data_IF_231062516501
#
_entry.id   IF_231062516501
#
_cell.length_a   1.000
_cell.length_b   1.000
_cell.length_c   1.000
_cell.angle_alpha   90.00
_cell.angle_beta   90.00
_cell.angle_gamma   90.00
#
_symmetry.space_group_name_H-M   'P 1'
#
loop_
_entity.id
_entity.type
_entity.pdbx_description
1 polymer ?
#
# COMPACT_ATOMS: atom_id res chain seq x y z
N UNK A 1 61.95 -14.06 -10.82
CA UNK A 1 61.08 -12.27 -9.98
C UNK A 1 59.77 -13.24 -11.11
N UNK A 2 58.73 -13.30 -9.62
CA UNK A 2 57.27 -13.56 -9.54
C UNK A 2 56.74 -13.11 -9.42
N UNK A 3 55.62 -12.60 -10.07
CA UNK A 3 54.62 -11.56 -10.62
C UNK A 3 53.20 -12.28 -9.56
N UNK A 4 53.27 -11.85 -9.25
CA UNK A 4 51.64 -12.11 -7.85
C UNK A 4 50.66 -11.15 -8.66
N UNK A 5 49.56 -11.96 -9.56
CA UNK A 5 48.70 -11.60 -10.13
C UNK A 5 47.44 -11.03 -9.07
N UNK A 6 47.46 -9.86 -8.87
CA UNK A 6 46.68 -9.00 -7.64
C UNK A 6 44.89 -9.73 -8.56
N UNK A 7 44.14 -10.75 -8.06
CA UNK A 7 42.81 -10.87 -9.12
C UNK A 7 41.65 -10.03 -8.05
N UNK A 8 41.60 -9.10 -8.66
CA UNK A 8 40.36 -7.48 -8.46
C UNK A 8 39.44 -8.48 -8.60
N UNK A 9 38.58 -9.09 -7.68
CA UNK A 9 37.17 -9.38 -7.86
C UNK A 9 36.66 -8.30 -7.26
N UNK A 10 35.53 -7.86 -8.67
CA UNK A 10 34.50 -7.14 -8.70
C UNK A 10 33.44 -7.54 -7.73
N UNK A 11 33.24 -6.97 -6.58
CA UNK A 11 31.90 -7.22 -6.18
C UNK A 11 30.93 -6.33 -6.73
N UNK A 12 30.51 -7.51 -7.38
CA UNK A 12 29.25 -6.64 -8.16
C UNK A 12 28.56 -6.26 -7.14
N UNK A 13 28.06 -5.59 -6.31
CA UNK A 13 26.76 -5.35 -5.59
C UNK A 13 25.69 -5.93 -6.26
N UNK A 14 25.15 -6.65 -6.00
CA UNK A 14 23.95 -7.17 -6.55
C UNK A 14 22.95 -6.30 -6.36
N UNK A 15 22.26 -5.00 -6.73
CA UNK A 15 21.19 -5.01 -5.94
C UNK A 15 19.91 -5.75 -6.03
N UNK A 16 20.00 -6.22 -4.52
CA UNK A 16 18.77 -7.60 -4.21
C UNK A 16 17.34 -6.95 -4.46
N UNK A 17 16.86 -7.53 -5.43
CA UNK A 17 15.63 -7.22 -5.99
C UNK A 17 14.28 -7.26 -4.73
N UNK A 18 13.78 -6.40 -4.41
CA UNK A 18 12.66 -6.85 -3.27
C UNK A 18 11.92 -7.40 -4.19
N UNK A 19 11.36 -8.38 -3.15
CA UNK A 19 10.34 -9.23 -2.79
C UNK A 19 9.07 -9.31 -1.97
N UNK A 20 8.04 -9.49 -3.18
CA UNK A 20 6.33 -8.96 -2.27
C UNK A 20 6.31 -10.43 -1.94
N UNK A 21 6.32 -10.50 -0.53
CA UNK A 21 5.69 -12.23 0.25
C UNK A 21 4.43 -12.02 0.96
N UNK A 22 3.06 -12.78 0.56
CA UNK A 22 2.17 -12.58 1.09
C UNK A 22 2.21 -13.42 2.24
N UNK A 23 1.65 -12.16 3.70
CA UNK A 23 1.46 -13.44 4.56
C UNK A 23 -0.12 -13.98 4.61
N UNK A 24 0.13 -15.80 5.21
CA UNK A 24 -1.05 -16.27 5.48
C UNK A 24 -2.15 -16.29 6.93
N UNK A 25 -1.35 -15.73 7.36
CA UNK A 25 -2.04 -15.74 8.50
C UNK A 25 -0.64 -14.74 9.73
N UNK A 26 -0.77 -14.97 10.94
CA UNK A 26 0.04 -13.85 12.07
C UNK A 26 0.95 -15.18 12.80
N UNK A 27 0.67 -16.01 12.01
CA UNK A 27 1.89 -17.03 12.63
C UNK A 27 3.33 -16.99 11.46
N UNK A 28 2.52 -16.46 10.80
CA UNK A 28 4.33 -16.20 9.52
C UNK A 28 5.13 -15.61 9.79
N UNK A 29 6.32 -15.75 9.31
CA UNK A 29 7.67 -15.26 9.62
C UNK A 29 7.51 -13.93 9.28
N UNK A 30 8.14 -12.81 10.10
CA UNK A 30 8.03 -11.60 10.01
C UNK A 30 6.24 -10.73 10.23
N UNK A 31 5.29 -11.68 10.25
CA UNK A 31 4.00 -10.72 10.53
C UNK A 31 4.03 -9.72 12.10
N UNK A 32 4.56 -10.54 13.02
CA UNK A 32 4.89 -9.42 13.96
C UNK A 32 5.44 -8.24 13.86
N UNK A 33 6.74 -7.79 13.23
CA UNK A 33 7.33 -6.45 12.61
C UNK A 33 6.50 -5.71 11.64
N UNK A 34 5.68 -6.84 10.68
CA UNK A 34 4.65 -5.77 9.65
C UNK A 34 3.28 -5.45 10.72
N UNK A 35 3.08 -6.31 11.61
CA UNK A 35 1.92 -5.33 12.67
C UNK A 35 2.23 -4.37 13.28
N UNK A 36 3.64 -4.64 14.22
CA UNK A 36 4.00 -3.26 14.75
C UNK A 36 4.07 -2.17 13.88
N UNK A 37 4.88 -2.18 12.76
CA UNK A 37 4.59 -1.24 12.08
C UNK A 37 3.44 -0.31 11.11
N UNK A 38 2.60 -1.42 10.78
CA UNK A 38 0.78 -1.39 10.33
C UNK A 38 0.40 0.05 11.87
N UNK A 39 0.32 -0.81 13.02
CA UNK A 39 -0.10 0.01 13.74
C UNK A 39 0.59 1.47 13.93
N UNK A 40 2.37 1.22 13.89
CA UNK A 40 2.79 2.56 14.11
C UNK A 40 2.96 3.73 13.11
N UNK A 41 2.19 3.00 11.94
CA UNK A 41 2.06 4.14 10.42
C UNK A 41 0.59 4.95 10.49
N UNK A 42 -0.35 3.71 10.74
CA UNK A 42 -1.58 4.59 10.10
C UNK A 42 -2.35 4.56 11.73
N UNK A 43 -3.22 5.81 11.55
CA UNK A 43 -4.19 6.01 12.79
C UNK A 43 -5.40 4.87 12.77
N UNK A 44 -5.56 4.98 14.24
CA UNK A 44 -6.95 3.51 14.57
C UNK A 44 -8.01 3.75 13.12
N UNK A 45 -8.44 4.93 13.09
CA UNK A 45 -9.62 5.45 12.22
C UNK A 45 -9.01 4.55 10.97
N UNK A 46 -8.06 4.52 10.60
CA UNK A 46 -7.57 4.05 8.97
C UNK A 46 -7.28 2.54 9.42
N UNK A 47 -7.33 1.64 10.12
CA UNK A 47 -7.14 0.58 10.36
C UNK A 47 -8.36 -0.78 10.74
N UNK A 48 -8.21 -1.55 10.07
CA UNK A 48 -8.68 -2.69 10.68
C UNK A 48 -8.34 -2.95 12.25
N UNK A 49 -9.07 -3.42 12.89
CA UNK A 49 -9.05 -4.35 14.43
C UNK A 49 -8.17 -6.01 13.98
N UNK A 50 -7.47 -6.38 14.46
CA UNK A 50 -6.90 -7.73 14.51
C UNK A 50 -7.95 -8.65 14.03
N UNK A 51 -9.33 -8.90 14.36
CA UNK A 51 -10.22 -9.63 13.91
C UNK A 51 -10.63 -9.58 12.63
N UNK A 52 -10.56 -8.22 12.07
CA UNK A 52 -11.01 -8.01 10.53
C UNK A 52 -9.86 -8.83 9.69
N UNK A 53 -8.53 -8.53 10.23
CA UNK A 53 -7.50 -9.17 9.48
C UNK A 53 -7.55 -10.85 9.52
N UNK A 54 -7.61 -11.36 10.40
CA UNK A 54 -7.77 -12.85 10.57
C UNK A 54 -8.81 -13.43 9.30
N UNK A 55 -10.14 -12.27 9.11
CA UNK A 55 -11.21 -12.70 8.23
C UNK A 55 -10.88 -12.51 6.95
N UNK A 56 -10.15 -11.35 6.69
CA UNK A 56 -9.08 -10.89 5.34
C UNK A 56 -8.49 -11.89 4.95
N UNK A 57 -7.63 -12.35 5.61
CA UNK A 57 -6.33 -13.60 4.89
C UNK A 57 -7.80 -14.61 4.26
N UNK A 58 -8.24 -15.01 4.37
CA UNK A 58 -9.45 -16.11 3.46
C UNK A 58 -9.80 -15.29 2.49
N UNK A 59 -9.52 -13.89 2.17
CA UNK A 59 -10.07 -13.52 0.55
C UNK A 59 -9.64 -13.48 -0.38
N UNK A 60 -9.44 -13.82 -1.58
CA UNK A 60 -8.63 -14.44 -2.58
C UNK A 60 -8.43 -12.64 -3.16
N UNK A 61 -8.95 -11.81 -2.92
CA UNK A 61 -8.97 -10.59 -3.45
C UNK A 61 -8.07 -9.69 -2.97
N UNK A 62 -7.76 -9.91 -1.34
CA UNK A 62 -6.77 -9.16 -0.32
C UNK A 62 -5.63 -10.01 -0.16
N UNK A 63 -4.54 -9.38 -0.25
CA UNK A 63 -3.10 -9.58 -0.41
C UNK A 63 -2.22 -8.89 1.09
N UNK A 64 -1.87 -9.06 2.04
CA UNK A 64 -0.99 -8.38 2.97
C UNK A 64 0.28 -8.78 2.79
N UNK A 65 1.30 -8.21 2.05
CA UNK A 65 3.04 -7.94 1.52
C UNK A 65 3.49 -8.04 2.56
N UNK A 66 4.67 -8.35 3.02
CA UNK A 66 5.95 -8.11 3.77
C UNK A 66 7.16 -7.75 1.97
N UNK A 67 7.17 -6.88 2.20
CA UNK A 67 8.28 -6.12 1.18
C UNK A 67 9.80 -6.80 1.92
N UNK A 68 10.45 -7.21 1.52
CA UNK A 68 11.90 -7.60 1.31
C UNK A 68 12.71 -7.37 0.85
N UNK A 69 14.49 -7.83 1.53
CA UNK A 69 15.84 -7.22 0.22
C UNK A 69 16.35 -8.37 0.82
N UNK A 70 16.44 -9.60 -0.11
CA UNK A 70 16.89 -10.70 0.63
C UNK A 70 16.11 -11.22 1.78
N UNK A 71 16.89 -11.44 3.03
CA UNK A 71 16.36 -11.36 4.48
C UNK A 71 15.88 -10.34 5.42
N UNK A 72 15.94 -9.13 5.11
CA UNK A 72 16.12 -8.07 5.44
C UNK A 72 14.48 -7.51 5.60
N UNK A 73 13.78 -7.35 6.23
CA UNK A 73 12.44 -6.95 6.29
C UNK A 73 12.43 -5.28 6.07
N UNK A 74 11.97 -4.64 5.01
CA UNK A 74 11.60 -3.34 4.05
C UNK A 74 10.23 -2.73 4.71
N UNK A 75 9.01 -3.19 4.75
CA UNK A 75 7.92 -3.01 4.97
C UNK A 75 7.05 -4.25 4.57
N UNK A 76 5.81 -3.07 4.59
CA UNK A 76 4.32 -3.48 4.38
C UNK A 76 4.07 -3.01 2.63
N UNK A 77 2.97 -3.94 2.45
CA UNK A 77 2.00 -3.63 1.35
C UNK A 77 0.76 -4.41 1.33
N UNK A 78 0.03 -3.64 1.62
CA UNK A 78 -1.24 -4.34 1.84
C UNK A 78 -1.91 -4.06 0.51
N UNK A 79 -2.91 -4.50 -0.01
CA UNK A 79 -3.70 -4.50 -1.42
C UNK A 79 -4.45 -5.26 -1.82
N UNK A 80 -5.49 -4.68 -2.39
CA UNK A 80 -6.63 -5.76 -2.90
C UNK A 80 -6.33 -5.92 -4.48
N UNK A 81 -6.89 -7.14 -4.78
CA UNK A 81 -7.36 -7.87 -6.17
C UNK A 81 -8.99 -6.97 -6.85
N UNK A 82 -9.19 -5.89 -7.49
CA UNK A 82 -10.37 -4.88 -7.90
C UNK A 82 -10.32 -4.91 -9.25
N UNK A 83 -10.37 -6.73 -9.66
CA UNK A 83 -10.40 -6.67 -11.23
C UNK A 83 -9.47 -6.27 -11.94
N UNK A 84 -9.26 -5.44 -12.75
CA UNK A 84 -8.50 -4.41 -13.61
C UNK A 84 -7.19 -4.11 -13.09
N UNK A 85 -7.63 -3.77 -11.35
CA UNK A 85 -6.76 -2.67 -10.79
C UNK A 85 -6.48 -3.52 -9.50
N UNK A 86 -4.89 -3.15 -8.81
CA UNK A 86 -5.24 -3.04 -7.76
C UNK A 86 -5.00 -2.09 -6.92
N UNK A 87 -5.33 -2.03 -5.97
CA UNK A 87 -6.02 -1.02 -4.61
C UNK A 87 -5.26 -1.25 -3.77
N UNK A 88 -4.13 -0.55 -3.65
CA UNK A 88 -3.23 -0.42 -2.53
C UNK A 88 -4.01 0.41 -1.49
N UNK A 89 -4.02 -0.20 -0.38
CA UNK A 89 -4.82 0.48 1.17
C UNK A 89 -4.03 0.89 1.74
N UNK A 90 -2.81 -0.03 2.16
CA UNK A 90 -1.22 -0.17 3.00
C UNK A 90 -0.18 0.07 2.22
N UNK A 91 0.51 0.94 2.47
CA UNK A 91 2.06 1.00 2.13
C UNK A 91 3.19 1.59 3.60
N UNK A 92 3.88 0.92 4.21
CA UNK A 92 4.40 1.21 4.94
C UNK A 92 6.33 0.67 4.42
N UNK A 93 7.17 1.66 4.89
CA UNK A 93 8.81 1.60 5.26
C UNK A 93 8.96 1.78 6.76
N UNK A 94 9.98 0.53 7.03
CA UNK A 94 10.56 0.51 8.22
C UNK A 94 11.04 1.66 8.70
N UNK A 95 10.95 2.51 9.58
CA UNK A 95 11.41 4.13 10.23
C UNK A 95 13.11 4.04 9.89
N UNK A 96 13.94 2.55 10.04
CA UNK A 96 15.17 2.28 9.70
C UNK A 96 15.86 2.30 8.60
N UNK A 97 14.85 2.80 7.62
CA UNK A 97 14.88 2.63 6.05
C UNK A 97 14.89 4.31 5.42
N UNK A 98 14.61 5.22 5.92
CA UNK A 98 13.96 6.22 5.81
C UNK A 98 15.28 7.08 4.88
N UNK A 99 14.49 8.35 4.13
CA UNK A 99 15.97 8.78 2.99
C UNK A 99 16.38 7.51 2.49
N UNK A 100 16.53 6.50 2.04
CA UNK A 100 16.68 5.59 1.57
C UNK A 100 16.08 5.40 0.13
N UNK A 101 14.76 6.09 -0.32
CA UNK A 101 13.86 6.07 -1.52
C UNK A 101 13.61 4.57 -1.08
N UNK A 102 12.99 3.92 -0.12
CA UNK A 102 13.15 2.37 0.09
C UNK A 102 11.20 2.44 -0.26
N UNK A 103 10.35 3.70 -0.08
CA UNK A 103 9.15 3.40 -0.54
C UNK A 103 8.88 3.53 -1.90
N UNK A 104 9.56 4.58 -2.85
CA UNK A 104 9.49 4.77 -4.32
C UNK A 104 10.02 3.40 -4.44
N UNK A 105 10.74 2.81 -4.32
CA UNK A 105 11.52 1.83 -4.78
C UNK A 105 10.92 0.11 -4.97
N UNK A 106 9.73 0.24 -3.66
CA UNK A 106 8.85 -0.84 -3.18
C UNK A 106 7.48 -0.59 -4.30
N UNK A 107 7.28 0.57 -4.04
CA UNK A 107 6.17 1.19 -5.43
C UNK A 107 5.81 1.15 -6.46
N UNK A 108 7.49 1.42 -7.03
CA UNK A 108 7.28 1.64 -8.68
C UNK A 108 7.57 0.11 -9.09
N UNK A 109 8.36 -1.13 -8.33
CA UNK A 109 8.03 -2.15 -8.64
C UNK A 109 6.88 -2.89 -8.50
N UNK A 110 6.22 -2.83 -7.61
CA UNK A 110 4.88 -3.12 -7.62
C UNK A 110 4.06 -2.88 -8.75
N UNK A 111 3.76 -1.06 -8.75
CA UNK A 111 3.55 -0.66 -10.47
C UNK A 111 3.63 -1.57 -11.31
N UNK A 112 4.90 -2.49 -11.90
CA UNK A 112 5.26 -2.89 -12.83
C UNK A 112 3.82 -3.91 -13.99
N UNK A 113 3.57 -3.05 -14.57
CA UNK A 113 2.46 -4.37 -15.51
C UNK A 113 1.05 -3.94 -15.22
N UNK A 114 0.91 -3.60 -13.73
CA UNK A 114 -0.77 -2.90 -13.74
C UNK A 114 -1.00 -1.70 -13.32
N UNK A 115 -2.47 -1.88 -13.23
CA UNK A 115 -3.03 -0.85 -13.01
C UNK A 115 -3.29 -0.58 -11.40
N UNK A 116 -2.67 0.81 -11.00
CA UNK A 116 -3.19 0.66 -9.33
C UNK A 116 -3.85 2.34 -8.79
N UNK A 117 -4.64 1.63 -7.89
CA UNK A 117 -5.39 2.75 -7.31
C UNK A 117 -4.83 3.00 -6.07
N UNK A 118 -4.75 4.44 -5.30
CA UNK A 118 -4.54 4.29 -4.23
C UNK A 118 -5.59 5.38 -3.44
N UNK A 119 -5.32 6.31 -1.93
CA UNK A 119 -6.31 7.33 -1.71
C UNK A 119 -5.17 7.81 -0.46
N UNK A 120 -5.04 9.30 -1.15
CA UNK A 120 -4.51 9.98 -0.16
C UNK A 120 -5.09 11.20 0.09
N UNK A 121 -4.83 11.97 1.62
CA UNK A 121 -5.70 13.24 2.24
C UNK A 121 -5.30 13.93 0.96
N UNK A 122 -6.55 14.79 1.00
CA UNK A 122 -6.22 16.38 0.35
C UNK A 122 -5.04 17.38 0.36
N UNK A 123 -4.23 17.46 -0.21
CA UNK A 123 -3.41 18.15 -0.71
C UNK A 123 -3.59 19.77 0.38
N UNK A 124 -3.77 20.35 1.61
CA UNK A 124 -4.15 20.94 2.19
C UNK A 124 -3.49 21.75 3.42
N UNK A 125 -2.42 20.62 3.50
CA UNK A 125 -0.74 20.66 4.53
C UNK A 125 0.55 20.55 3.63
N UNK A 126 1.67 21.38 4.13
CA UNK A 126 2.80 20.62 3.48
C UNK A 126 3.10 19.03 3.42
N UNK A 127 2.29 18.15 4.40
CA UNK A 127 2.54 16.91 4.13
C UNK A 127 2.18 16.40 3.60
N UNK A 128 0.57 16.78 3.18
CA UNK A 128 -0.19 16.14 2.19
C UNK A 128 0.17 16.67 1.06
N UNK A 129 0.82 18.06 0.62
CA UNK A 129 1.08 18.07 -0.88
C UNK A 129 2.15 17.43 -1.10
N UNK A 130 3.58 17.42 0.12
CA UNK A 130 4.70 16.38 -0.62
C UNK A 130 4.13 15.09 -0.68
N UNK A 131 3.40 14.22 0.07
CA UNK A 131 2.37 12.78 -0.20
C UNK A 131 2.12 13.03 -1.58
N UNK A 132 1.55 14.05 -2.34
CA UNK A 132 0.52 14.12 -3.64
C UNK A 132 1.59 14.16 -4.52
N UNK A 133 2.95 14.87 -4.47
CA UNK A 133 4.17 15.43 -5.35
C UNK A 133 4.62 13.55 -5.48
N UNK A 134 5.07 13.38 -4.16
CA UNK A 134 5.67 11.74 -3.72
C UNK A 134 5.31 10.30 -5.05
N UNK A 135 3.88 10.56 -5.14
CA UNK A 135 3.01 9.68 -6.08
C UNK A 135 3.24 10.36 -7.45
N UNK A 136 2.99 11.77 -7.80
CA UNK A 136 3.41 12.16 -8.75
C UNK A 136 4.30 11.45 -9.81
N UNK A 137 5.35 12.06 -8.72
CA UNK A 137 6.88 11.77 -9.32
C UNK A 137 6.99 9.95 -9.53
N UNK A 138 5.99 8.89 -9.28
CA UNK A 138 6.05 7.86 -9.77
C UNK A 138 4.96 7.50 -10.78
N UNK A 139 4.69 8.50 -11.06
CA UNK A 139 3.66 8.15 -12.55
C UNK A 139 2.15 8.54 -11.79
N UNK A 140 1.66 8.23 -10.73
CA UNK A 140 0.82 8.56 -10.40
C UNK A 140 -0.43 10.02 -10.94
N UNK A 141 -1.14 9.91 -10.52
CA UNK A 141 -2.49 10.83 -11.36
C UNK A 141 -3.32 10.87 -10.54
N UNK A 142 -3.37 12.53 -10.12
CA UNK A 142 -4.71 12.65 -9.09
C UNK A 142 -6.27 12.72 -9.80
N UNK A 143 -7.49 12.40 -9.74
CA UNK A 143 -8.26 12.43 -9.90
C UNK A 143 -9.35 13.66 -9.12
N UNK A 144 -10.25 13.96 -10.33
CA UNK A 144 -10.93 15.07 -9.87
C UNK A 144 -11.95 14.64 -9.39
N UNK A 145 -12.51 13.85 -8.61
CA UNK A 145 -13.67 13.22 -8.21
C UNK A 145 -13.41 13.38 -6.25
N UNK A 146 -15.09 14.06 -6.15
CA UNK A 146 -15.28 13.80 -5.07
C UNK A 146 -15.34 12.36 -4.56
N UNK A 147 -14.35 12.28 -3.79
CA UNK A 147 -14.51 11.00 -3.18
C UNK A 147 -14.53 11.00 -1.51
N UNK A 148 -15.38 10.38 -0.49
CA UNK A 148 -15.34 10.35 0.40
C UNK A 148 -15.42 8.72 1.19
N UNK A 149 -14.51 8.46 1.68
CA UNK A 149 -14.29 6.96 2.64
C UNK A 149 -14.59 7.11 3.85
N UNK A 150 -15.65 6.11 4.13
CA UNK A 150 -15.78 5.84 6.29
C UNK A 150 -14.20 5.51 6.58
N UNK A 151 -14.75 5.56 7.54
CA UNK A 151 -13.14 5.26 8.92
C UNK A 151 -13.67 3.75 8.92
N UNK A 152 -12.55 2.50 9.43
CA UNK A 152 -12.85 1.10 9.50
C UNK A 152 -13.52 0.98 10.96
N UNK A 153 -13.28 2.13 11.37
CA UNK A 153 -13.48 2.24 13.32
C UNK A 153 -14.86 2.77 13.74
N UNK A 154 -15.35 2.52 14.87
CA UNK A 154 -16.01 3.87 15.29
C UNK A 154 -15.27 4.57 16.21
N UNK A 155 -15.64 5.97 16.13
CA UNK A 155 -17.23 6.57 15.61
C UNK A 155 -16.69 6.51 14.49
N UNK A 156 -17.74 6.78 13.11
CA UNK A 156 -17.51 6.51 12.17
C UNK A 156 -17.18 8.34 11.96
N UNK A 157 -16.44 8.57 10.75
CA UNK A 157 -16.10 9.72 10.01
C UNK A 157 -15.96 9.51 8.87
N UNK A 158 -16.57 10.68 8.05
CA UNK A 158 -16.25 10.86 6.56
C UNK A 158 -14.90 11.07 6.57
N UNK A 159 -13.70 10.58 5.67
CA UNK A 159 -13.21 10.93 5.18
C UNK A 159 -13.07 11.35 3.60
N UNK A 160 -12.52 12.85 3.41
CA UNK A 160 -11.95 13.33 1.75
C UNK A 160 -11.07 12.74 1.27
N UNK A 161 -11.03 12.01 0.61
CA UNK A 161 -9.77 11.54 -0.36
C UNK A 161 -9.49 11.77 -1.51
N UNK A 162 -8.17 11.82 -2.37
CA UNK A 162 -8.13 11.80 -3.96
C UNK A 162 -7.69 10.77 -3.81
N UNK A 163 -8.20 10.00 -5.00
CA UNK A 163 -8.20 8.81 -5.47
C UNK A 163 -6.95 9.27 -6.74
N UNK A 164 -5.88 8.91 -6.65
CA UNK A 164 -4.64 8.39 -7.30
C UNK A 164 -4.45 7.07 -8.08
N UNK A 165 -4.23 7.47 -9.39
CA UNK A 165 -4.06 6.33 -10.13
C UNK A 165 -2.68 6.40 -11.21
N UNK A 166 -2.67 5.00 -11.52
CA UNK A 166 -1.41 5.08 -12.01
C UNK A 166 -1.51 3.87 -13.28
N UNK A 167 -1.00 3.63 -14.56
CA UNK A 167 -0.36 4.90 -14.91
C UNK A 167 -1.18 5.88 -15.36
N UNK A 168 -2.47 5.80 -15.49
CA UNK A 168 -3.55 6.95 -15.74
C UNK A 168 -4.73 7.64 -15.18
N UNK A 169 -4.70 8.35 -15.40
CA UNK A 169 -6.62 8.81 -14.84
C UNK A 169 -7.45 7.90 -15.27
N UNK A 170 -8.12 7.53 -13.91
CA UNK A 170 -9.62 7.08 -13.93
C UNK A 170 -10.73 7.55 -14.96
N UNK A 171 -11.45 6.66 -15.55
CA UNK A 171 -12.96 7.47 -15.97
C UNK A 171 -13.78 7.36 -14.90
N UNK A 172 -15.21 8.36 -15.06
CA UNK A 172 -15.86 8.10 -13.74
C UNK A 172 -16.60 7.06 -13.95
N UNK A 173 -16.84 5.98 -14.66
CA UNK A 173 -16.69 4.48 -14.69
C UNK A 173 -16.55 4.17 -13.50
N UNK A 174 -14.75 4.26 -13.95
CA UNK A 174 -13.82 3.41 -13.26
C UNK A 174 -13.81 3.74 -11.84
N UNK A 175 -13.92 4.74 -11.31
CA UNK A 175 -13.82 5.98 -10.25
C UNK A 175 -15.54 5.02 -9.65
N UNK A 176 -16.56 5.22 -10.03
CA UNK A 176 -17.37 4.83 -9.42
C UNK A 176 -17.66 3.24 -9.02
N UNK A 177 -16.82 2.61 -10.30
CA UNK A 177 -16.38 0.62 -9.74
C UNK A 177 -15.92 0.56 -8.95
N UNK A 178 -15.14 1.15 -8.73
CA UNK A 178 -13.85 1.66 -7.21
C UNK A 178 -14.85 1.56 -5.89
N UNK A 179 -15.26 2.73 -6.24
CA UNK A 179 -16.38 3.62 -4.89
C UNK A 179 -16.72 1.96 -4.46
N UNK A 180 -17.54 1.12 -5.27
CA UNK A 180 -18.44 -0.26 -5.09
C UNK A 180 -17.75 -1.44 -4.87
N UNK A 181 -16.35 -1.02 -4.75
CA UNK A 181 -15.74 -2.08 -4.56
C UNK A 181 -15.19 -2.08 -3.13
N UNK A 182 -15.04 -1.11 -3.05
CA UNK A 182 -14.57 -0.42 -1.67
C UNK A 182 -15.90 -1.46 -0.33
N UNK A 183 -17.62 -0.46 -0.86
CA UNK A 183 -18.51 -0.56 -0.08
C UNK A 183 -18.23 -2.32 0.19
N UNK A 184 -18.43 -3.01 -1.33
CA UNK A 184 -18.67 -4.54 -1.07
C UNK A 184 -17.97 -5.46 -0.69
N UNK A 185 -16.72 -4.92 -0.56
CA UNK A 185 -15.34 -6.21 -0.58
C UNK A 185 -14.54 -5.63 0.46
N UNK A 186 -14.33 -4.48 0.71
CA UNK A 186 -13.18 -3.70 1.66
C UNK A 186 -14.15 -3.67 2.97
N UNK A 187 -15.40 -2.49 3.35
CA UNK A 187 -15.81 -2.58 4.13
C UNK A 187 -16.38 -3.98 5.12
N UNK A 188 -16.28 -4.95 4.30
CA UNK A 188 -16.97 -5.90 4.98
C UNK A 188 -16.25 -6.00 6.36
N UNK A 189 -14.58 -5.94 6.31
CA UNK A 189 -13.57 -6.68 7.20
C UNK A 189 -13.82 -5.10 8.60
N UNK A 190 -13.89 -4.05 8.08
CA UNK A 190 -14.68 -2.44 8.99
C UNK A 190 -15.14 -2.93 10.61
N UNK A 191 -15.71 -2.12 11.40
CA UNK A 191 -16.37 -2.60 11.96
C UNK A 191 -17.95 -2.17 11.94
N UNK A 192 -18.53 -1.47 10.33
CA UNK A 192 -19.41 -1.33 9.45
C UNK A 192 -20.51 -2.91 9.32
N UNK A 193 -21.51 -2.60 10.17
CA UNK A 193 -22.62 -3.39 9.92
C UNK A 193 -23.50 -3.33 8.47
N UNK A 194 -23.95 -2.28 8.43
CA UNK A 194 -23.93 -1.90 7.25
C UNK A 194 -23.50 -0.53 6.13
N UNK A 195 -22.23 -0.67 5.86
CA UNK A 195 -21.69 0.32 5.39
C UNK A 195 -22.74 1.40 4.38
N UNK A 196 -22.60 2.85 4.83
CA UNK A 196 -23.24 3.75 4.36
C UNK A 196 -22.26 4.19 3.35
N UNK A 197 -22.38 4.20 1.98
CA UNK A 197 -21.25 4.27 1.17
C UNK A 197 -20.05 5.48 1.07
N UNK A 198 -19.18 4.96 0.51
CA UNK A 198 -18.40 5.76 -0.42
C UNK A 198 -18.80 6.32 -1.71
N UNK A 199 -19.27 7.61 -1.27
CA UNK A 199 -20.08 8.73 -2.60
C UNK A 199 -18.89 9.37 -3.08
N UNK A 200 -18.80 9.22 -4.58
CA UNK A 200 -18.66 9.82 -5.43
C UNK A 200 -19.09 11.29 -5.58
#
# INVERSE_FOLDING_TARGET
>A
YAKFAVSCRKVETMTQQLRFIPFKSRSDKGWAEAWALYEASFPDCERWDGTGYDRAFGDPHFEADGIWRGDEFIGILFHWNAGDYRYVEHLAVSPRLRGQNMGSKALAAFCQGRRVILEIDPPEDEISVRRQHFYQRLGFVANPYAYIHPSFRRPFHPHRLVLMSYPEALTYEEARGFADFIRERVLRYSEHENPELPRL
#
